data_IF_422583874804
#
_entry.id   IF_422583874804
#
_cell.length_a   1.000
_cell.length_b   1.000
_cell.length_c   1.000
_cell.angle_alpha   90.00
_cell.angle_beta   90.00
_cell.angle_gamma   90.00
#
_symmetry.space_group_name_H-M   'P 1'
#
loop_
_entity.id
_entity.type
_entity.pdbx_description
1 polymer ?
#
# COMPACT_ATOMS: atom_id res chain seq x y z
N UNK A 1 -12.11 -74.91 7.53
CA UNK A 1 -11.28 -74.93 6.49
C UNK A 1 -11.90 -74.24 5.65
N UNK A 2 -10.48 -73.75 4.99
CA UNK A 2 -10.27 -72.91 4.07
C UNK A 2 -11.34 -71.25 3.99
N UNK A 3 -10.58 -70.68 2.91
CA UNK A 3 -9.37 -69.92 2.95
C UNK A 3 -9.88 -68.47 1.92
N UNK A 4 -9.34 -67.44 2.11
CA UNK A 4 -9.66 -66.41 1.64
C UNK A 4 -8.67 -65.02 2.41
N UNK A 5 -7.71 -65.17 2.10
CA UNK A 5 -6.36 -63.74 1.64
C UNK A 5 -7.40 -63.16 0.60
N UNK A 6 -6.92 -61.93 0.73
CA UNK A 6 -6.50 -61.14 0.00
C UNK A 6 -6.15 -59.48 0.63
N UNK A 7 -4.60 -59.04 0.00
CA UNK A 7 -4.04 -57.98 -0.04
C UNK A 7 -4.27 -56.59 1.06
N UNK A 8 -3.36 -56.79 1.98
CA UNK A 8 -2.38 -55.11 2.12
C UNK A 8 -1.84 -54.82 0.59
N UNK A 9 -2.70 -53.86 0.75
CA UNK A 9 -2.36 -53.09 -0.62
C UNK A 9 -1.59 -51.28 0.43
N UNK A 10 -0.30 -50.79 0.14
CA UNK A 10 0.25 -50.24 0.79
C UNK A 10 0.03 -48.88 0.02
N UNK A 11 -0.53 -47.85 0.94
CA UNK A 11 -0.99 -46.38 0.45
C UNK A 11 0.07 -45.27 1.38
N UNK A 12 0.52 -45.00 -0.27
CA UNK A 12 1.35 -43.84 -0.41
C UNK A 12 0.71 -42.65 1.26
N UNK A 13 1.66 -41.70 1.45
CA UNK A 13 1.36 -40.97 2.38
C UNK A 13 1.80 -39.83 1.31
N UNK A 14 0.57 -38.78 0.90
CA UNK A 14 0.82 -37.51 -0.09
C UNK A 14 -0.56 -37.08 -0.52
N UNK A 15 -1.50 -36.51 0.30
CA UNK A 15 -2.61 -35.39 -0.50
C UNK A 15 -2.58 -34.64 0.37
N UNK A 16 -2.15 -33.47 -0.43
CA UNK A 16 -1.72 -32.15 0.14
C UNK A 16 -3.70 -31.24 -0.28
N UNK A 17 -3.78 -31.43 0.74
CA UNK A 17 -5.34 -30.13 0.19
C UNK A 17 -4.78 -28.69 -0.07
N UNK A 18 -4.07 -28.80 -1.31
CA UNK A 18 -4.74 -27.23 -1.74
C UNK A 18 -5.71 -26.47 -1.67
N UNK A 19 -6.18 -26.06 -1.52
CA UNK A 19 -7.46 -24.86 -1.46
C UNK A 19 -6.65 -24.30 -2.24
N UNK A 20 -6.95 -24.03 -3.57
CA UNK A 20 -6.54 -22.78 -4.31
C UNK A 20 -7.91 -21.88 -3.97
N UNK A 21 -7.50 -20.41 -3.42
CA UNK A 21 -8.28 -19.68 -3.51
C UNK A 21 -8.48 -18.83 -3.80
N UNK A 22 -8.86 -18.60 -5.58
CA UNK A 22 -8.61 -18.08 -7.02
C UNK A 22 -9.18 -16.60 -6.79
N UNK A 23 -9.95 -15.97 -5.66
CA UNK A 23 -10.87 -14.71 -5.39
C UNK A 23 -9.89 -13.69 -5.10
N UNK A 24 -8.44 -14.40 -4.81
CA UNK A 24 -7.20 -12.93 -4.28
C UNK A 24 -7.04 -11.56 -5.32
N UNK A 25 -7.44 -11.96 -6.73
CA UNK A 25 -8.21 -10.72 -8.24
C UNK A 25 -9.08 -10.50 -8.11
N UNK A 26 -10.45 -10.60 -7.54
CA UNK A 26 -11.76 -9.64 -7.27
C UNK A 26 -11.29 -8.11 -6.40
N UNK A 27 -10.63 -8.07 -5.28
CA UNK A 27 -10.47 -7.58 -4.43
C UNK A 27 -9.21 -6.38 -5.47
N UNK A 28 -8.37 -6.96 -5.93
CA UNK A 28 -7.72 -5.63 -6.93
C UNK A 28 -8.48 -4.93 -7.34
N UNK A 29 -9.19 -5.68 -8.29
CA UNK A 29 -10.09 -4.87 -9.02
C UNK A 29 -11.29 -3.96 -8.61
N UNK A 30 -11.45 -4.32 -7.26
CA UNK A 30 -12.81 -3.20 -7.16
C UNK A 30 -12.34 -1.98 -6.41
N UNK A 31 -10.54 -2.06 -6.09
CA UNK A 31 -9.53 -0.94 -5.24
C UNK A 31 -9.56 -0.13 -5.85
N UNK A 32 -9.00 -0.06 -7.27
CA UNK A 32 -8.49 0.38 -8.20
C UNK A 32 -8.66 1.93 -9.40
N UNK A 33 -9.94 1.63 -8.98
CA UNK A 33 -10.68 2.89 -9.92
C UNK A 33 -10.26 4.18 -8.43
N UNK A 34 -9.70 4.67 -8.21
CA UNK A 34 -9.41 5.72 -7.04
C UNK A 34 -9.22 6.97 -7.64
N UNK A 35 -10.38 7.52 -8.24
CA UNK A 35 -9.91 8.75 -8.91
C UNK A 35 -9.80 10.07 -7.65
N UNK A 36 -8.56 10.76 -8.61
CA UNK A 36 -8.32 11.41 -7.46
C UNK A 36 -9.11 12.51 -6.66
N UNK A 37 -9.87 12.53 -5.33
CA UNK A 37 -10.22 13.86 -5.15
C UNK A 37 -9.94 15.01 -4.76
N UNK A 38 -9.77 16.21 -5.57
CA UNK A 38 -8.99 17.20 -5.34
C UNK A 38 -10.00 18.51 -4.52
N UNK A 39 -10.33 18.73 -3.32
CA UNK A 39 -10.37 19.88 -2.58
C UNK A 39 -10.59 20.96 -3.68
N UNK A 40 -12.03 21.55 -2.88
CA UNK A 40 -12.16 23.19 -3.50
C UNK A 40 -10.80 24.15 -3.81
N UNK A 41 -10.25 23.95 -2.53
CA UNK A 41 -9.13 24.69 -2.29
C UNK A 41 -7.86 24.27 -3.19
N UNK A 42 -7.81 23.21 -3.62
CA UNK A 42 -6.80 23.14 -4.53
C UNK A 42 -7.12 23.05 -5.96
N UNK A 43 -8.49 23.08 -6.24
CA UNK A 43 -9.06 23.44 -7.40
C UNK A 43 -8.47 24.62 -7.88
N UNK A 44 -8.82 25.64 -6.87
CA UNK A 44 -8.76 27.29 -6.97
C UNK A 44 -6.87 27.64 -7.01
N UNK A 45 -6.29 26.46 -7.01
CA UNK A 45 -4.52 26.86 -7.25
C UNK A 45 -4.47 26.17 -8.18
N UNK A 46 -5.10 25.53 -8.81
CA UNK A 46 -4.72 25.36 -10.29
C UNK A 46 -5.56 25.86 -11.29
N UNK A 47 -6.73 26.48 -11.14
CA UNK A 47 -7.31 27.57 -11.57
C UNK A 47 -6.32 28.63 -12.29
N UNK A 48 -5.36 28.96 -12.14
CA UNK A 48 -4.12 29.59 -12.69
C UNK A 48 -3.73 29.15 -14.09
N UNK A 49 -3.53 28.17 -13.80
CA UNK A 49 -2.66 27.41 -14.62
C UNK A 49 -3.55 27.45 -16.03
N UNK A 50 -4.57 27.63 -16.33
CA UNK A 50 -5.56 27.80 -17.80
C UNK A 50 -5.22 29.00 -17.87
N UNK A 51 -4.36 30.03 -17.37
CA UNK A 51 -4.11 31.56 -17.76
C UNK A 51 -3.19 31.74 -18.42
N UNK A 52 -2.19 30.64 -17.84
CA UNK A 52 -0.72 30.63 -18.17
C UNK A 52 -0.22 30.10 -19.66
N UNK A 53 1.06 30.26 -20.33
CA UNK A 53 1.45 29.11 -21.43
C UNK A 53 1.86 28.05 -20.77
N UNK A 54 2.18 26.93 -21.72
CA UNK A 54 1.68 25.79 -21.54
C UNK A 54 3.40 25.57 -21.23
N UNK A 55 4.51 26.41 -21.98
CA UNK A 55 5.74 25.97 -21.29
C UNK A 55 5.89 26.51 -20.32
N UNK A 56 5.28 27.35 -19.38
CA UNK A 56 5.71 27.83 -18.32
C UNK A 56 5.45 27.06 -17.36
N UNK A 57 4.03 26.20 -17.58
CA UNK A 57 3.05 25.03 -16.49
C UNK A 57 4.36 24.28 -16.61
N UNK A 58 5.19 23.53 -17.92
CA UNK A 58 6.35 22.98 -17.83
C UNK A 58 7.09 23.05 -16.69
N UNK A 59 7.36 24.35 -16.39
CA UNK A 59 8.37 25.05 -15.21
C UNK A 59 7.84 25.48 -13.70
N UNK A 60 6.50 25.15 -13.78
CA UNK A 60 6.12 25.43 -12.28
C UNK A 60 6.06 23.82 -12.12
N UNK A 61 6.01 22.76 -13.07
CA UNK A 61 5.77 21.77 -12.85
C UNK A 61 7.75 21.35 -12.41
N UNK A 62 8.60 21.53 -13.26
CA UNK A 62 10.18 21.33 -12.79
C UNK A 62 9.88 22.38 -11.01
N UNK A 63 9.60 23.05 -10.73
CA UNK A 63 9.65 23.83 -9.30
C UNK A 63 9.37 23.13 -8.59
N UNK A 64 7.80 22.28 -8.35
CA UNK A 64 7.41 21.88 -7.94
C UNK A 64 7.99 20.78 -7.07
N UNK A 65 8.45 19.80 -7.97
CA UNK A 65 9.24 18.73 -7.95
C UNK A 65 10.82 19.22 -7.15
N UNK A 66 11.44 19.90 -7.81
CA UNK A 66 12.87 20.63 -7.03
C UNK A 66 12.65 21.03 -5.39
N UNK A 67 11.63 20.93 -5.03
CA UNK A 67 10.66 21.37 -3.69
C UNK A 67 10.66 19.88 -3.49
N UNK A 68 9.67 19.63 -4.18
CA UNK A 68 9.33 17.84 -2.85
C UNK A 68 10.98 17.05 -2.67
N UNK A 69 11.99 17.66 -3.86
CA UNK A 69 13.02 17.02 -3.11
C UNK A 69 13.85 17.91 -1.89
N UNK A 70 14.66 19.23 -2.36
CA UNK A 70 15.29 19.80 -1.68
C UNK A 70 14.78 20.95 -0.42
N UNK A 71 13.03 20.84 -0.60
CA UNK A 71 12.38 21.57 0.62
C UNK A 71 12.17 23.23 -0.80
N UNK A 72 10.97 23.79 0.13
CA UNK A 72 10.36 25.01 -0.17
C UNK A 72 11.47 26.35 -0.28
N UNK A 73 11.77 26.47 -0.90
CA UNK A 73 12.37 28.24 -1.20
C UNK A 73 11.97 29.45 -1.51
N UNK A 74 11.60 30.78 -0.67
CA UNK A 74 10.86 31.73 -0.60
C UNK A 74 11.50 32.56 -2.65
N UNK A 75 12.89 32.34 -2.46
CA UNK A 75 13.56 33.23 -3.21
C UNK A 75 13.30 32.21 -5.47
N UNK A 76 12.61 31.50 -4.98
CA UNK A 76 12.10 31.19 -6.20
C UNK A 76 11.10 31.28 -6.39
N UNK A 77 10.47 31.49 -5.80
CA UNK A 77 8.59 32.10 -6.05
C UNK A 77 8.76 33.57 -6.23
N UNK A 78 9.21 34.38 -5.69
CA UNK A 78 10.17 35.55 -6.06
C UNK A 78 10.44 35.98 -7.40
N UNK A 79 11.44 34.78 -7.99
CA UNK A 79 12.37 35.20 -9.26
C UNK A 79 11.16 34.46 -10.29
N UNK A 80 10.30 33.61 -10.08
CA UNK A 80 9.17 33.14 -10.95
C UNK A 80 8.37 34.37 -11.17
N UNK A 81 7.27 34.43 -10.33
CA UNK A 81 6.18 35.89 -10.01
C UNK A 81 7.08 36.86 -10.86
N UNK A 82 8.26 37.59 -10.82
CA UNK A 82 8.56 38.65 -11.82
C UNK A 82 8.88 38.09 -12.90
N UNK A 83 9.19 37.00 -13.39
CA UNK A 83 9.53 36.48 -14.62
C UNK A 83 7.86 36.32 -15.79
N UNK A 84 6.95 36.15 -14.72
CA UNK A 84 5.74 35.92 -15.10
C UNK A 84 4.61 37.23 -14.93
N UNK A 85 5.22 38.28 -14.61
CA UNK A 85 4.14 39.85 -14.40
C UNK A 85 3.01 39.11 -12.87
N UNK A 86 3.36 38.28 -12.56
CA UNK A 86 2.22 37.18 -11.72
C UNK A 86 2.79 37.56 -10.33
N UNK A 87 1.58 37.55 -9.09
CA UNK A 87 1.86 37.92 -7.61
C UNK A 87 2.65 36.56 -7.39
N UNK A 88 3.01 36.92 -6.10
CA UNK A 88 4.37 36.03 -5.61
C UNK A 88 3.24 34.71 -5.09
N UNK A 89 1.75 35.14 -4.52
CA UNK A 89 0.86 34.61 -4.18
C UNK A 89 0.30 33.09 -5.48
N UNK A 90 -0.07 33.91 -6.43
CA UNK A 90 -0.39 33.13 -7.45
C UNK A 90 0.47 31.59 -8.06
N UNK A 91 1.53 32.47 -7.90
CA UNK A 91 3.03 31.22 -8.18
C UNK A 91 2.83 30.35 -7.03
N UNK A 92 2.99 30.86 -6.12
CA UNK A 92 2.98 29.76 -5.08
C UNK A 92 1.92 28.39 -4.47
N UNK A 93 0.61 29.29 -5.20
CA UNK A 93 -0.50 28.65 -4.88
C UNK A 93 -0.37 27.33 -6.27
N UNK A 94 0.00 27.88 -7.21
CA UNK A 94 0.13 26.96 -8.32
C UNK A 94 0.57 25.69 -8.08
N UNK A 95 2.07 26.27 -7.69
CA UNK A 95 3.48 25.09 -7.44
C UNK A 95 2.60 24.24 -6.62
N UNK A 96 2.47 24.81 -5.04
CA UNK A 96 1.73 23.83 -4.48
C UNK A 96 0.79 23.16 -4.59
N UNK A 97 -0.24 23.46 -5.59
CA UNK A 97 -1.64 22.90 -6.37
C UNK A 97 -0.65 21.52 -7.22
N UNK A 98 -0.22 21.95 -8.32
CA UNK A 98 0.73 21.03 -8.72
C UNK A 98 1.78 20.00 -8.01
N UNK A 99 2.44 20.20 -6.98
CA UNK A 99 2.93 19.32 -6.00
C UNK A 99 2.13 18.78 -5.24
N UNK A 100 1.26 18.68 -4.89
CA UNK A 100 -0.34 18.36 -4.44
C UNK A 100 -0.92 17.22 -5.46
N UNK A 101 -0.83 17.76 -5.95
CA UNK A 101 -1.89 16.77 -7.43
C UNK A 101 -0.60 15.02 -7.88
N UNK A 102 0.96 15.83 -8.38
CA UNK A 102 1.73 14.92 -8.45
C UNK A 102 2.54 14.12 -7.18
N UNK A 103 2.06 14.41 -6.10
CA UNK A 103 2.62 13.74 -4.90
C UNK A 103 1.00 12.70 -4.70
N UNK A 104 -0.20 13.27 -4.60
CA UNK A 104 -1.60 12.14 -4.67
C UNK A 104 -1.71 11.20 -5.64
N UNK A 105 -1.14 11.61 -7.12
CA UNK A 105 -1.28 10.63 -8.09
C UNK A 105 -0.18 9.69 -8.05
N UNK A 106 1.25 10.20 -7.38
CA UNK A 106 2.31 8.87 -7.27
C UNK A 106 1.79 8.11 -6.17
N UNK A 107 1.29 8.45 -5.19
CA UNK A 107 0.51 8.11 -3.43
C UNK A 107 -0.38 7.01 -4.45
N UNK A 108 -1.23 7.07 -4.99
CA UNK A 108 -2.23 6.19 -5.61
C UNK A 108 -1.81 5.42 -6.81
N UNK A 109 -0.86 5.39 -6.80
CA UNK A 109 -0.19 5.05 -7.96
C UNK A 109 -1.05 4.78 -9.58
N UNK A 110 -1.73 5.99 -9.64
CA UNK A 110 -2.97 6.56 -10.87
C UNK A 110 -2.20 5.84 -11.44
N UNK A 111 -2.88 4.90 -12.49
CA UNK A 111 -2.83 4.67 -14.28
C UNK A 111 -3.25 6.13 -15.04
N UNK A 112 -2.54 6.35 -16.34
CA UNK A 112 -2.28 7.33 -16.93
C UNK A 112 -4.08 7.31 -17.57
N UNK A 113 -4.69 6.60 -17.76
CA UNK A 113 -6.17 6.91 -17.51
C UNK A 113 -7.09 7.50 -16.77
N UNK A 114 -6.97 7.04 -15.65
CA UNK A 114 -7.07 7.52 -14.04
C UNK A 114 -6.76 8.79 -13.73
N UNK A 115 -5.42 9.25 -14.36
CA UNK A 115 -4.72 10.58 -13.82
C UNK A 115 -5.72 11.57 -14.81
N UNK A 116 -5.86 11.10 -15.93
CA UNK A 116 -6.97 12.11 -16.79
C UNK A 116 -7.94 12.26 -16.65
N UNK A 117 -8.83 11.46 -16.19
CA UNK A 117 -10.10 11.29 -15.80
C UNK A 117 -10.10 11.44 -14.11
N UNK A 118 -9.23 11.81 -13.62
CA UNK A 118 -9.15 12.75 -12.18
C UNK A 118 -8.98 14.61 -12.68
N UNK A 119 -8.15 14.77 -13.44
CA UNK A 119 -7.64 16.14 -14.07
C UNK A 119 -9.49 16.76 -15.16
N UNK A 120 -9.95 16.00 -16.00
CA UNK A 120 -10.64 16.40 -16.79
C UNK A 120 -12.15 17.17 -15.58
N UNK A 121 -12.33 16.97 -14.40
CA UNK A 121 -12.87 17.76 -14.13
C UNK A 121 -12.61 19.42 -13.54
N UNK A 122 -11.15 19.42 -13.89
CA UNK A 122 -10.77 20.66 -13.63
C UNK A 122 -10.92 21.57 -14.96
N UNK A 123 -11.46 21.22 -16.15
CA UNK A 123 -11.83 21.65 -17.46
C UNK A 123 -10.88 22.08 -17.91
N UNK A 124 -9.19 21.84 -17.80
CA UNK A 124 -8.32 22.14 -18.68
C UNK A 124 -7.91 21.90 -20.18
N UNK A 125 -7.49 22.65 -20.87
CA UNK A 125 -7.55 22.39 -22.39
C UNK A 125 -6.84 20.85 -22.78
N UNK A 126 -6.94 20.12 -23.54
CA UNK A 126 -6.53 18.90 -23.54
C UNK A 126 -4.70 18.71 -23.72
N UNK A 127 -4.08 20.03 -24.20
CA UNK A 127 -2.67 20.20 -24.46
C UNK A 127 -2.40 20.25 -23.43
N UNK A 128 -2.82 21.34 -22.10
CA UNK A 128 -2.72 21.22 -20.69
C UNK A 128 -2.54 19.78 -20.16
N UNK A 129 -3.68 19.01 -20.28
CA UNK A 129 -3.63 17.84 -19.34
C UNK A 129 -2.43 16.88 -20.04
N UNK A 130 -2.25 16.80 -21.38
CA UNK A 130 -0.97 16.10 -21.89
C UNK A 130 0.16 16.67 -20.90
N UNK A 131 0.33 18.23 -21.21
CA UNK A 131 1.66 18.36 -20.40
C UNK A 131 1.72 18.13 -18.95
N UNK A 132 0.61 18.10 -18.65
CA UNK A 132 0.60 17.27 -16.64
C UNK A 132 0.66 15.90 -16.53
N UNK A 133 -0.03 15.41 -18.01
CA UNK A 133 0.44 13.56 -17.88
C UNK A 133 1.81 13.43 -17.90
N UNK A 134 2.49 14.02 -19.19
CA UNK A 134 3.74 13.97 -19.18
C UNK A 134 4.64 14.25 -17.86
N UNK A 135 4.41 15.65 -17.20
CA UNK A 135 4.97 15.80 -16.31
C UNK A 135 4.68 14.75 -14.78
N UNK A 136 3.46 14.09 -14.88
CA UNK A 136 3.15 12.64 -13.74
C UNK A 136 3.87 11.69 -14.24
N UNK A 137 4.33 11.16 -15.81
CA UNK A 137 5.13 10.17 -15.69
C UNK A 137 6.58 10.19 -15.48
N UNK A 138 6.52 11.36 -16.13
CA UNK A 138 8.54 11.79 -16.18
C UNK A 138 8.56 11.46 -14.49
N UNK A 139 7.69 12.03 -13.75
CA UNK A 139 8.37 12.22 -12.65
C UNK A 139 7.73 11.21 -11.46
N UNK A 140 6.95 10.20 -11.90
CA UNK A 140 6.50 9.22 -10.77
C UNK A 140 7.74 8.05 -10.76
N UNK A 141 8.73 7.97 -11.66
CA UNK A 141 9.57 7.24 -11.15
C UNK A 141 10.99 7.86 -9.83
N UNK A 142 10.43 9.40 -9.84
CA UNK A 142 11.57 10.24 -8.70
C UNK A 142 10.92 10.37 -7.64
N UNK A 143 9.57 10.51 -7.48
CA UNK A 143 8.83 10.80 -6.45
C UNK A 143 8.36 9.22 -5.29
N UNK A 144 8.53 8.28 -6.40
CA UNK A 144 8.04 7.23 -5.61
C UNK A 144 8.70 6.24 -4.69
N UNK A 145 10.19 6.71 -4.70
CA UNK A 145 11.04 6.22 -3.76
C UNK A 145 11.30 6.69 -2.79
N UNK A 146 11.05 8.17 -2.77
CA UNK A 146 10.98 8.97 -1.83
C UNK A 146 9.34 8.60 -0.90
N UNK A 147 8.61 8.59 -1.47
CA UNK A 147 7.45 8.16 -0.56
C UNK A 147 7.97 6.76 0.29
N UNK A 148 8.76 6.00 -1.02
CA UNK A 148 8.48 4.33 -0.10
C UNK A 148 9.68 4.40 1.37
N UNK A 149 9.98 5.80 0.96
CA UNK A 149 11.32 5.74 2.15
C UNK A 149 10.64 6.09 3.85
N UNK A 150 9.52 7.42 3.18
CA UNK A 150 8.84 7.77 4.14
C UNK A 150 7.43 6.98 4.45
N UNK A 151 7.25 6.41 3.73
CA UNK A 151 6.24 5.10 4.34
C UNK A 151 6.65 4.02 5.07
N UNK A 152 6.19 3.43 6.66
CA UNK A 152 6.74 2.65 7.07
C UNK A 152 6.24 1.27 6.27
N UNK A 153 7.89 0.76 6.21
CA UNK A 153 7.51 -0.89 5.23
C UNK A 153 7.44 -2.20 6.28
N UNK A 154 6.36 -1.76 6.76
CA UNK A 154 5.35 -3.22 7.38
C UNK A 154 5.71 -4.34 7.24
N UNK A 155 5.88 -5.85 7.53
CA UNK A 155 5.99 -6.56 6.92
C UNK A 155 4.38 -7.45 6.73
N UNK A 156 4.07 -7.90 5.61
CA UNK A 156 2.40 -8.23 5.17
C UNK A 156 2.41 -9.35 5.46
N UNK A 157 1.29 -10.08 6.32
CA UNK A 157 1.07 -11.19 7.02
C UNK A 157 0.83 -11.88 5.18
N UNK A 158 1.48 -13.13 5.01
CA UNK A 158 0.74 -14.29 4.13
C UNK A 158 0.45 -15.25 4.03
N UNK A 159 0.88 -15.93 5.17
CA UNK A 159 0.73 -17.26 5.31
C UNK A 159 1.48 -17.68 6.95
N UNK A 160 0.43 -18.83 7.04
CA UNK A 160 0.54 -19.57 8.64
C UNK A 160 0.77 -21.13 8.51
N UNK A 161 2.17 -21.65 8.87
CA UNK A 161 1.75 -23.57 8.71
C UNK A 161 1.81 -23.56 10.53
N UNK A 162 1.44 -24.63 10.54
CA UNK A 162 1.41 -25.04 12.30
C UNK A 162 1.61 -26.48 12.37
N UNK A 163 2.18 -26.50 13.69
CA UNK A 163 2.34 -28.28 14.04
C UNK A 163 2.40 -28.68 15.27
N UNK A 164 1.29 -29.31 15.70
CA UNK A 164 0.91 -29.80 16.97
C UNK A 164 1.88 -31.28 17.62
N UNK A 165 2.70 -30.91 18.36
CA UNK A 165 3.40 -31.82 18.86
C UNK A 165 2.92 -32.45 19.88
N UNK A 166 2.67 -33.39 20.32
CA UNK A 166 2.39 -34.22 21.90
C UNK A 166 3.12 -35.20 22.12
N UNK A 167 4.58 -34.67 23.57
CA UNK A 167 5.02 -35.42 23.94
C UNK A 167 4.17 -36.51 25.29
N UNK A 168 4.72 -37.46 25.11
CA UNK A 168 3.90 -38.30 26.32
C UNK A 168 5.32 -38.35 27.25
N UNK A 169 5.60 -37.89 27.92
CA UNK A 169 6.52 -38.01 29.47
C UNK A 169 6.80 -39.75 29.59
N UNK A 170 7.59 -40.26 29.83
CA UNK A 170 8.31 -41.52 30.57
C UNK A 170 7.15 -42.17 31.18
N UNK A 171 7.41 -43.60 30.78
CA UNK A 171 6.78 -44.78 31.52
C UNK A 171 6.68 -44.57 33.07
N UNK A 172 7.15 -43.85 33.90
CA UNK A 172 7.15 -43.60 35.59
C UNK A 172 5.88 -42.44 35.36
N UNK A 173 5.41 -41.80 34.91
CA UNK A 173 4.63 -41.12 34.80
C UNK A 173 3.20 -41.11 33.69
N UNK A 174 2.62 -41.93 33.58
CA UNK A 174 1.23 -42.33 33.23
C UNK A 174 0.16 -41.66 32.43
N UNK A 175 0.29 -40.42 32.83
CA UNK A 175 -0.68 -39.17 32.71
C UNK A 175 -0.45 -38.08 32.25
N UNK A 176 0.96 -37.37 31.96
CA UNK A 176 1.51 -36.26 31.43
C UNK A 176 1.76 -35.94 30.00
N UNK A 177 0.14 -35.41 28.85
CA UNK A 177 0.45 -34.91 27.75
C UNK A 177 1.35 -33.60 27.88
N UNK A 178 1.98 -33.09 27.23
CA UNK A 178 2.79 -32.02 26.92
C UNK A 178 3.23 -31.36 25.50
N UNK A 179 1.67 -31.33 25.34
CA UNK A 179 1.15 -30.34 23.85
C UNK A 179 2.24 -29.28 23.94
N UNK A 180 3.02 -29.13 22.58
CA UNK A 180 3.50 -27.97 21.82
C UNK A 180 3.28 -27.33 20.65
N UNK A 181 2.72 -26.40 20.21
CA UNK A 181 2.64 -26.11 19.22
C UNK A 181 3.76 -25.43 18.27
N UNK A 182 4.04 -25.51 17.35
CA UNK A 182 5.11 -24.62 16.46
C UNK A 182 4.67 -24.16 15.51
N UNK A 183 4.14 -23.03 15.51
CA UNK A 183 3.94 -22.00 13.91
C UNK A 183 5.07 -20.98 13.44
N UNK A 184 4.85 -21.26 12.04
CA UNK A 184 5.62 -20.57 11.03
C UNK A 184 4.81 -19.44 10.31
N UNK A 185 5.24 -18.14 10.95
CA UNK A 185 4.57 -17.13 10.19
C UNK A 185 5.56 -17.09 8.73
N UNK A 186 4.74 -16.64 7.27
CA UNK A 186 5.49 -16.16 6.52
C UNK A 186 4.63 -14.90 6.16
N UNK A 187 5.83 -13.64 5.95
CA UNK A 187 5.67 -12.68 6.17
C UNK A 187 6.40 -12.42 4.37
N UNK A 188 5.63 -11.28 3.86
CA UNK A 188 6.48 -10.40 2.65
C UNK A 188 7.17 -9.04 3.30
N UNK A 189 7.99 -8.76 3.01
CA UNK A 189 8.69 -7.40 3.09
C UNK A 189 7.86 -6.98 2.28
N UNK A 190 7.58 -5.70 3.20
CA UNK A 190 6.83 -4.66 2.68
C UNK A 190 7.35 -3.38 1.96
N UNK A 191 8.23 -3.35 0.83
CA UNK A 191 8.85 -2.84 0.49
C UNK A 191 8.57 -2.40 -1.10
N UNK A 192 8.33 -1.25 -1.26
CA UNK A 192 7.55 -0.67 -2.52
C UNK A 192 8.53 0.13 -3.79
N UNK A 193 10.39 -0.42 -3.14
CA UNK A 193 10.87 -0.92 -4.45
C UNK A 193 10.98 -2.20 -5.03
N UNK A 194 10.92 -2.45 -6.42
CA UNK A 194 10.71 -3.69 -6.89
C UNK A 194 11.88 -4.41 -7.22
N UNK A 195 12.61 -4.55 -5.90
CA UNK A 195 13.88 -5.35 -5.77
C UNK A 195 13.55 -6.78 -5.07
N UNK A 196 13.24 -7.51 -5.61
CA UNK A 196 13.64 -9.25 -4.86
C UNK A 196 12.56 -9.18 -3.81
N UNK A 197 11.29 -10.00 -4.03
CA UNK A 197 10.08 -10.38 -2.60
C UNK A 197 10.93 -11.08 -1.95
N UNK A 198 11.72 -10.71 -0.85
CA UNK A 198 12.11 -11.48 0.13
C UNK A 198 11.06 -12.12 1.16
N UNK A 199 10.51 -13.40 1.25
CA UNK A 199 9.52 -13.86 2.37
C UNK A 199 10.06 -14.28 3.24
N UNK A 200 9.76 -12.95 4.69
CA UNK A 200 10.65 -13.36 5.70
C UNK A 200 9.92 -14.60 6.49
N UNK A 201 10.41 -15.99 7.29
CA UNK A 201 10.01 -16.44 7.90
C UNK A 201 10.20 -16.35 9.52
N UNK A 202 9.56 -16.46 10.19
CA UNK A 202 9.20 -16.66 11.69
C UNK A 202 8.53 -17.84 12.30
N UNK A 203 9.47 -18.54 12.60
CA UNK A 203 8.91 -19.82 13.69
C UNK A 203 8.57 -19.41 14.92
N UNK A 204 7.80 -19.65 15.73
CA UNK A 204 7.29 -19.17 17.02
C UNK A 204 7.09 -20.93 17.60
N UNK A 205 7.04 -21.01 18.77
CA UNK A 205 6.34 -22.07 19.51
C UNK A 205 5.70 -21.46 21.15
N UNK A 206 4.71 -21.96 21.21
CA UNK A 206 3.50 -21.64 21.71
C UNK A 206 3.04 -23.06 22.39
N UNK A 207 2.22 -22.63 23.78
CA UNK A 207 1.33 -23.52 24.67
C UNK A 207 0.22 -23.16 24.22
N UNK A 208 -0.60 -24.26 24.40
CA UNK A 208 -2.30 -23.95 24.35
C UNK A 208 -2.75 -22.91 25.03
N UNK A 209 -1.96 -22.88 25.93
CA UNK A 209 -2.91 -21.39 27.06
C UNK A 209 -2.22 -19.98 26.13
N UNK A 210 -1.22 -20.44 25.62
CA UNK A 210 -0.59 -19.18 24.80
C UNK A 210 -1.53 -18.77 23.67
N UNK A 211 -1.82 -19.95 23.14
CA UNK A 211 -3.13 -19.75 21.32
C UNK A 211 -3.80 -19.44 21.99
N UNK A 212 -4.61 -19.76 23.29
CA UNK A 212 -6.00 -19.41 23.69
C UNK A 212 -5.99 -17.40 23.63
N UNK A 213 -4.61 -17.34 24.18
CA UNK A 213 -4.67 -15.78 24.80
C UNK A 213 -4.47 -15.01 23.64
N UNK A 214 -3.67 -15.66 22.24
CA UNK A 214 -3.77 -14.87 21.20
C UNK A 214 -4.66 -14.44 20.55
N UNK A 215 -5.96 -16.07 20.39
CA UNK A 215 -7.05 -15.44 19.85
C UNK A 215 -7.58 -14.52 20.42
N UNK A 216 -7.92 -14.31 21.89
CA UNK A 216 -8.34 -13.33 22.54
C UNK A 216 -8.27 -12.33 22.26
N UNK A 217 -6.72 -11.79 21.95
CA UNK A 217 -5.81 -10.67 21.74
C UNK A 217 -6.59 -10.10 20.44
N UNK A 218 -6.39 -11.04 19.73
CA UNK A 218 -6.88 -11.08 18.24
C UNK A 218 -7.70 -10.29 17.98
N UNK A 219 -8.81 -11.28 18.58
CA UNK A 219 -10.27 -11.24 18.36
C UNK A 219 -10.89 -9.59 18.79
N UNK A 220 -10.23 -9.37 20.17
CA UNK A 220 -10.22 -8.09 20.68
C UNK A 220 -9.99 -6.88 19.80
N UNK A 221 -8.62 -7.23 19.20
CA UNK A 221 -8.01 -6.17 18.35
C UNK A 221 -9.33 -6.33 16.84
N UNK A 222 -9.99 -6.95 16.43
CA UNK A 222 -10.58 -7.16 15.37
C UNK A 222 -12.09 -6.09 15.80
N UNK A 223 -12.35 -6.43 17.27
CA UNK A 223 -13.90 -5.66 17.51
C UNK A 223 -13.24 -4.74 17.94
N UNK A 224 -11.80 -3.88 18.38
CA UNK A 224 -11.30 -2.30 18.51
C UNK A 224 -11.32 -1.32 17.03
N UNK A 225 -11.06 -2.63 16.14
CA UNK A 225 -11.10 -1.82 14.26
C UNK A 225 -12.86 -1.49 13.94
N UNK A 226 -13.79 -2.06 14.59
CA UNK A 226 -15.14 -2.38 14.58
C UNK A 226 -15.46 -1.23 15.17
N UNK A 227 -14.75 -0.55 15.57
CA UNK A 227 -15.58 0.54 16.70
C UNK A 227 -15.84 2.19 16.11
N UNK A 228 -16.44 2.68 16.51
CA UNK A 228 -17.05 4.14 15.35
C UNK A 228 -16.00 4.70 15.71
N UNK A 229 -14.53 5.13 17.23
CA UNK A 229 -13.81 5.39 16.86
C UNK A 229 -12.73 5.26 15.69
N UNK A 230 -12.55 4.29 15.79
CA UNK A 230 -11.23 3.65 15.16
C UNK A 230 -11.45 3.90 13.32
N UNK A 231 -12.87 3.69 13.23
CA UNK A 231 -13.38 4.11 11.74
C UNK A 231 -13.22 5.21 11.50
N UNK A 232 -13.48 6.02 12.12
CA UNK A 232 -13.61 7.33 11.56
C UNK A 232 -11.67 7.81 12.21
N UNK A 233 -11.22 7.56 12.75
CA UNK A 233 -9.62 7.73 12.29
C UNK A 233 -9.28 7.01 10.97
N UNK A 234 -9.50 5.73 10.70
CA UNK A 234 -9.21 5.32 9.54
C UNK A 234 -9.65 5.80 8.28
N UNK A 235 -11.06 6.58 8.17
CA UNK A 235 -11.17 7.42 7.17
C UNK A 235 -10.37 8.80 7.00
N UNK A 236 -9.80 8.66 8.01
CA UNK A 236 -8.88 9.83 7.92
C UNK A 236 -7.60 9.58 7.61
N UNK A 237 -7.32 8.09 7.82
CA UNK A 237 -5.57 8.20 7.38
C UNK A 237 -5.80 7.33 5.89
N UNK A 238 -5.62 8.37 4.88
CA UNK A 238 -5.38 7.86 3.74
C UNK A 238 -3.61 7.86 3.42
#
# INVERSE_FOLDING_TARGET
>A
MTLGSHDYTHRQPGTVWTVEWTDALCWRRLICAMLLVLSEQHKGHLSFLSSVDPEVVAEFGRIALDFLRRGTSPKIYEAAARKLGASVEQVQRAVEGLMFLVLESCRHTLSETDFLDSILVLGFSQELNNNLLQLYLQQSAQVRPLLAQLTPTLPNYHSLEWRLDVNMSSRTLRQQLCPVMTLCLLLNKGGAGGGAGGSERRLLQARPATLLHLLSALEGALDTLKSSHTRRILRNIK
#
